data_IF_370828154654
#
_entry.id   IF_370828154654
#
_cell.length_a   1.000
_cell.length_b   1.000
_cell.length_c   1.000
_cell.angle_alpha   90.00
_cell.angle_beta   90.00
_cell.angle_gamma   90.00
#
_symmetry.space_group_name_H-M   'P 1'
#
loop_
_entity.id
_entity.type
_entity.pdbx_description
1 polymer ?
#
# COMPACT_ATOMS: atom_id res chain seq x y z
N UNK A 1 -5.64 -19.07 5.34
CA UNK A 1 -6.22 -18.33 4.27
C UNK A 1 -5.40 -17.61 3.86
N UNK A 2 -4.85 -16.39 3.83
CA UNK A 2 -3.46 -15.94 3.38
C UNK A 2 -2.94 -16.29 2.29
N UNK A 3 -2.63 -17.55 2.68
CA UNK A 3 -1.49 -18.61 1.76
C UNK A 3 -2.30 -18.78 0.79
N UNK A 4 -3.23 -19.29 1.19
CA UNK A 4 -4.73 -20.01 -0.18
C UNK A 4 -4.89 -18.50 -1.17
N UNK A 5 -5.37 -17.47 -1.13
CA UNK A 5 -5.31 -16.47 -1.62
C UNK A 5 -4.04 -15.83 -2.72
N UNK A 6 -2.91 -16.27 -1.79
CA UNK A 6 -1.92 -16.28 -2.99
C UNK A 6 -1.56 -17.67 -4.04
N UNK A 7 -2.07 -18.41 -4.04
CA UNK A 7 -2.20 -19.71 -4.74
C UNK A 7 -1.35 -20.93 -3.96
N UNK A 8 -0.98 -20.28 -2.53
CA UNK A 8 -0.11 -21.56 -1.84
C UNK A 8 -1.08 -22.95 -1.17
N UNK A 9 -0.13 -23.71 -1.06
CA UNK A 9 -0.69 -25.13 -0.64
C UNK A 9 -0.08 -25.63 0.36
N UNK A 10 -0.87 -25.77 1.39
CA UNK A 10 -0.02 -26.21 2.63
C UNK A 10 0.33 -27.60 2.84
N UNK A 11 1.32 -27.98 2.68
CA UNK A 11 1.42 -29.22 2.67
C UNK A 11 1.57 -30.30 4.24
N UNK A 12 2.56 -29.68 5.19
CA UNK A 12 2.09 -30.09 6.63
C UNK A 12 2.18 -28.75 7.76
N UNK A 13 1.92 -29.13 8.70
CA UNK A 13 1.30 -28.15 10.46
C UNK A 13 1.95 -29.21 11.56
N UNK A 14 2.59 -28.42 12.37
CA UNK A 14 2.95 -28.95 13.32
C UNK A 14 3.17 -28.20 14.58
N UNK A 15 2.82 -28.73 15.36
CA UNK A 15 3.17 -27.75 16.79
C UNK A 15 3.98 -28.52 17.79
N UNK A 16 4.69 -27.66 18.01
CA UNK A 16 5.59 -28.22 18.99
C UNK A 16 6.43 -27.31 19.96
N UNK A 17 5.86 -27.41 21.09
CA UNK A 17 6.42 -26.60 22.50
C UNK A 17 6.17 -24.69 22.45
N UNK A 18 4.95 -24.91 22.09
CA UNK A 18 4.49 -23.43 22.06
C UNK A 18 4.77 -22.68 20.32
N UNK A 19 5.48 -23.47 19.69
CA UNK A 19 5.90 -23.05 18.26
C UNK A 19 4.81 -23.85 17.06
N UNK A 20 4.44 -23.55 16.14
CA UNK A 20 3.88 -23.88 14.67
C UNK A 20 4.33 -23.54 13.67
N UNK A 21 5.24 -24.86 12.89
CA UNK A 21 5.56 -24.73 12.08
C UNK A 21 5.09 -25.32 10.84
N UNK A 22 4.28 -24.55 9.40
CA UNK A 22 3.85 -24.59 8.79
C UNK A 22 4.81 -24.58 7.21
N UNK A 23 4.88 -25.50 6.62
CA UNK A 23 5.12 -25.96 5.40
C UNK A 23 3.85 -25.74 4.03
N UNK A 24 4.94 -25.44 3.40
CA UNK A 24 3.61 -25.10 2.30
C UNK A 24 4.10 -24.65 0.81
N UNK A 25 3.73 -25.04 -0.28
CA UNK A 25 4.55 -24.77 -1.18
C UNK A 25 3.67 -23.70 -2.22
N UNK A 26 4.48 -22.72 -2.73
CA UNK A 26 3.68 -21.34 -3.35
C UNK A 26 4.49 -20.61 -4.67
N UNK A 27 3.96 -20.31 -5.46
CA UNK A 27 4.14 -19.20 -6.59
C UNK A 27 5.41 -18.57 -6.23
N UNK A 28 7.02 -18.01 -6.61
CA UNK A 28 7.70 -17.35 -6.00
C UNK A 28 6.63 -15.32 -5.90
N UNK A 29 5.97 -15.46 -7.06
CA UNK A 29 5.15 -13.86 -6.84
C UNK A 29 4.13 -13.84 -5.82
N UNK A 30 3.74 -15.09 -5.15
CA UNK A 30 3.04 -14.98 -4.35
C UNK A 30 3.42 -14.85 -2.63
N UNK A 31 4.85 -14.89 -2.70
CA UNK A 31 6.22 -14.67 -2.17
C UNK A 31 6.12 -13.47 -2.01
N UNK A 32 5.83 -12.54 -2.71
CA UNK A 32 5.94 -10.89 -2.44
C UNK A 32 4.80 -9.84 -1.92
N UNK A 33 5.52 -9.41 -0.82
CA UNK A 33 5.08 -9.17 0.45
C UNK A 33 4.55 -10.05 1.21
N UNK A 34 4.94 -11.29 1.36
CA UNK A 34 4.29 -11.95 1.93
C UNK A 34 4.63 -12.04 3.46
N UNK A 35 5.80 -11.90 3.46
CA UNK A 35 7.09 -11.67 4.60
C UNK A 35 5.96 -10.61 5.55
N UNK A 36 6.03 -9.34 4.75
CA UNK A 36 5.61 -8.04 6.11
C UNK A 36 3.88 -8.56 6.34
N UNK A 37 3.26 -9.83 5.12
CA UNK A 37 1.49 -9.91 5.81
C UNK A 37 1.85 -10.69 7.43
N UNK A 38 2.59 -11.52 7.29
CA UNK A 38 3.08 -12.85 8.28
C UNK A 38 3.54 -12.06 9.39
N UNK A 39 4.60 -11.02 9.80
CA UNK A 39 5.12 -10.17 10.40
C UNK A 39 3.55 -9.77 10.82
N UNK A 40 2.88 -8.49 10.83
CA UNK A 40 1.65 -8.34 10.81
C UNK A 40 0.43 -9.20 11.67
N UNK A 41 0.60 -10.38 10.67
CA UNK A 41 -0.37 -11.41 11.50
C UNK A 41 -0.15 -11.98 12.87
N UNK A 42 1.48 -12.29 12.34
CA UNK A 42 1.83 -12.69 14.18
C UNK A 42 2.49 -12.04 14.32
N UNK A 43 1.89 -10.49 15.19
CA UNK A 43 2.54 -9.58 15.56
C UNK A 43 4.22 -9.36 16.00
N UNK A 44 4.68 -9.28 14.47
CA UNK A 44 6.02 -9.45 14.27
C UNK A 44 7.10 -10.77 14.79
N UNK A 45 6.24 -12.55 15.24
CA UNK A 45 6.76 -13.32 15.99
C UNK A 45 7.08 -14.26 14.90
N UNK A 46 6.02 -13.64 13.60
CA UNK A 46 5.79 -14.79 12.44
C UNK A 46 8.32 -15.16 11.93
N UNK A 47 8.74 -16.08 11.34
CA UNK A 47 9.85 -16.09 10.67
C UNK A 47 9.73 -17.02 9.72
N UNK A 48 9.85 -16.49 8.79
CA UNK A 48 9.87 -17.30 7.11
C UNK A 48 10.95 -17.48 6.68
N UNK A 49 11.44 -18.80 5.71
CA UNK A 49 12.42 -18.66 4.88
C UNK A 49 11.92 -19.68 4.14
N UNK A 50 12.29 -19.20 2.66
CA UNK A 50 11.92 -20.33 1.28
C UNK A 50 13.13 -20.63 0.36
N UNK A 51 12.89 -21.70 0.32
CA UNK A 51 13.91 -21.97 -1.22
C UNK A 51 13.05 -22.76 -2.45
N UNK A 52 14.33 -22.86 -3.46
CA UNK A 52 13.29 -23.36 -4.62
C UNK A 52 13.12 -24.62 -4.44
N UNK A 53 11.84 -25.00 -5.36
CA UNK A 53 11.40 -26.64 -5.42
C UNK A 53 11.52 -27.15 -6.63
N UNK A 54 10.92 -26.42 -7.27
CA UNK A 54 10.74 -26.76 -8.98
C UNK A 54 9.72 -26.03 -9.61
N UNK A 55 9.77 -25.98 -10.98
CA UNK A 55 9.05 -25.07 -12.25
C UNK A 55 7.86 -25.91 -12.05
N UNK A 56 6.71 -25.02 -12.10
CA UNK A 56 5.28 -25.31 -12.16
C UNK A 56 4.84 -24.19 -13.50
N UNK A 57 3.77 -25.14 -14.03
CA UNK A 57 2.75 -24.25 -14.47
C UNK A 57 2.11 -22.86 -13.97
N UNK A 58 1.82 -21.68 -15.00
CA UNK A 58 1.39 -20.95 -13.95
C UNK A 58 -0.14 -20.67 -13.38
N UNK A 59 0.22 -20.62 -11.94
CA UNK A 59 -1.26 -20.86 -11.10
C UNK A 59 -2.55 -19.80 -11.50
N UNK A 60 -2.39 -18.90 -12.84
CA UNK A 60 -2.99 -17.71 -12.74
C UNK A 60 -3.00 -16.75 -11.69
N UNK A 61 -4.17 -15.57 -12.15
CA UNK A 61 -3.90 -14.11 -11.32
C UNK A 61 -3.92 -14.41 -9.79
N UNK A 62 -2.82 -13.71 -9.53
CA UNK A 62 -2.80 -13.65 -8.05
C UNK A 62 -3.60 -12.32 -7.35
N UNK A 63 -4.51 -11.75 -6.93
CA UNK A 63 -5.13 -11.14 -6.89
C UNK A 63 -4.78 -10.24 -5.43
N UNK A 64 -4.11 -9.66 -5.40
CA UNK A 64 -3.49 -9.07 -3.93
C UNK A 64 -4.30 -7.90 -2.98
N UNK A 65 -4.77 -6.94 -4.19
CA UNK A 65 -5.33 -5.74 -3.50
C UNK A 65 -7.09 -6.17 -4.47
N UNK A 66 -8.03 -5.37 -3.74
CA UNK A 66 -9.40 -5.23 -4.11
C UNK A 66 -9.88 -4.28 -4.04
N UNK A 67 -8.78 -2.90 -3.09
CA UNK A 67 -9.09 -1.54 -3.30
C UNK A 67 -8.31 -0.99 -4.43
N UNK A 68 -9.14 0.52 -5.14
CA UNK A 68 -8.70 1.60 -5.87
C UNK A 68 -7.49 2.17 -5.39
N UNK A 69 -7.12 2.70 -6.45
CA UNK A 69 -6.38 3.71 -5.90
C UNK A 69 -6.39 5.66 -5.69
N UNK A 70 -5.83 6.52 -5.42
CA UNK A 70 -5.95 7.61 -4.92
C UNK A 70 -5.21 8.14 -6.47
N UNK A 71 -4.93 8.50 -7.31
CA UNK A 71 -4.51 8.85 -8.76
C UNK A 71 -4.48 11.05 -8.27
N UNK A 72 -3.08 11.62 -8.39
CA UNK A 72 -3.08 13.07 -8.84
C UNK A 72 -3.57 13.24 -10.10
N UNK A 73 -4.14 14.50 -10.28
CA UNK A 73 -4.62 15.35 -11.34
C UNK A 73 -3.78 16.00 -11.86
N UNK A 74 -2.75 16.81 -11.31
CA UNK A 74 -1.90 17.86 -11.70
C UNK A 74 -0.66 17.32 -10.73
N UNK A 75 0.13 18.50 -11.47
CA UNK A 75 1.57 18.79 -11.28
C UNK A 75 1.88 19.75 -9.87
N UNK A 76 2.78 19.83 -9.04
CA UNK A 76 2.76 20.61 -8.05
C UNK A 76 3.18 20.01 -6.60
N UNK A 77 3.15 20.38 -5.59
CA UNK A 77 3.51 20.38 -4.51
C UNK A 77 2.19 19.45 -3.68
N UNK A 78 2.17 18.47 -2.75
CA UNK A 78 1.32 18.42 -1.91
C UNK A 78 1.11 19.51 -0.86
N UNK A 79 -0.13 19.79 -1.04
CA UNK A 79 -0.73 20.61 1.02
C UNK A 79 -1.07 19.79 1.44
N UNK A 80 -1.29 20.36 2.64
CA UNK A 80 -2.26 20.26 3.99
C UNK A 80 -3.59 20.34 3.82
N UNK A 81 -3.95 21.22 3.08
CA UNK A 81 -5.61 21.07 2.98
C UNK A 81 -6.48 20.17 2.58
N UNK A 82 -5.61 19.78 0.59
CA UNK A 82 -6.03 19.28 0.05
C UNK A 82 -5.95 17.66 0.83
N UNK A 83 -4.92 17.51 1.26
CA UNK A 83 -4.87 16.03 1.23
C UNK A 83 -5.71 15.70 2.95
N UNK A 84 -6.06 16.50 3.49
CA UNK A 84 -7.10 16.46 4.85
C UNK A 84 -8.29 16.31 3.84
N UNK A 85 -8.87 16.94 2.68
CA UNK A 85 -10.04 16.33 2.02
C UNK A 85 -9.73 14.85 1.38
N UNK A 86 -8.43 14.66 1.26
CA UNK A 86 -8.51 13.42 0.42
C UNK A 86 -8.39 11.68 1.44
N UNK A 87 -7.75 12.21 2.70
CA UNK A 87 -7.50 11.33 4.22
C UNK A 87 -8.98 10.80 4.49
N UNK A 88 -9.76 11.29 3.83
CA UNK A 88 -11.12 10.55 4.55
C UNK A 88 -11.58 9.54 3.30
N UNK A 89 -10.92 9.55 1.92
CA UNK A 89 -11.16 8.93 0.95
C UNK A 89 -10.22 7.10 0.93
N UNK A 90 -9.37 7.66 1.59
CA UNK A 90 -8.45 6.49 1.80
C UNK A 90 -6.84 6.44 2.57
N UNK A 91 -5.88 5.85 2.23
CA UNK A 91 -4.37 6.06 3.06
C UNK A 91 -3.32 6.81 2.18
N UNK A 92 -3.20 7.54 2.41
CA UNK A 92 -1.79 8.31 2.03
C UNK A 92 -0.85 7.62 1.60
N UNK A 93 0.04 7.79 0.83
CA UNK A 93 0.96 7.47 0.63
C UNK A 93 2.34 8.76 0.43
N UNK A 94 1.77 9.87 0.57
CA UNK A 94 2.28 11.09 0.45
C UNK A 94 1.99 11.96 1.30
N UNK A 95 3.25 12.94 1.80
CA UNK A 95 3.06 13.83 2.97
C UNK A 95 2.81 15.26 2.65
N UNK A 96 2.14 16.37 2.84
CA UNK A 96 2.33 17.43 2.95
C UNK A 96 3.56 18.27 2.20
N UNK A 97 3.88 18.99 1.14
CA UNK A 97 5.15 19.46 0.59
C UNK A 97 6.01 18.13 0.14
N UNK A 98 5.36 17.13 -0.38
CA UNK A 98 6.16 16.50 -1.39
C UNK A 98 5.30 16.72 -2.99
N UNK A 99 6.56 16.47 -3.42
CA UNK A 99 5.88 17.09 -5.14
C UNK A 99 5.81 15.41 -5.81
N UNK A 100 4.24 16.02 -6.24
CA UNK A 100 3.49 14.76 -7.28
C UNK A 100 3.00 15.46 -8.69
N UNK A 101 3.08 14.56 -9.66
CA UNK A 101 2.88 14.90 -10.79
C UNK A 101 1.46 14.28 -11.35
N UNK A 102 0.79 14.18 -12.34
CA UNK A 102 -0.32 13.97 -13.17
C UNK A 102 0.07 12.52 -13.10
N UNK A 103 -1.23 11.19 -12.29
CA UNK A 103 -0.88 10.20 -12.91
C UNK A 103 0.04 9.86 -11.91
N UNK A 104 0.34 10.26 -10.54
CA UNK A 104 1.12 9.36 -9.91
C UNK A 104 0.08 9.06 -8.68
N UNK A 105 0.12 7.39 -8.00
CA UNK A 105 -0.18 7.22 -7.26
C UNK A 105 0.02 7.87 -5.91
N UNK A 106 -1.03 8.03 -5.37
CA UNK A 106 -0.73 9.21 -4.05
C UNK A 106 -1.66 8.20 -2.77
N UNK A 107 -1.86 7.61 -2.80
CA UNK A 107 -2.76 6.66 -1.79
C UNK A 107 -3.66 5.62 -2.30
N UNK A 108 -3.98 5.08 -1.48
CA UNK A 108 -4.67 3.88 -1.71
C UNK A 108 -6.23 4.14 -1.01
N UNK A 109 -7.42 3.92 -2.19
CA UNK A 109 -8.85 3.89 -1.99
C UNK A 109 -9.47 3.23 -0.98
N UNK A 110 -10.36 3.98 -0.42
CA UNK A 110 -11.28 2.96 0.72
C UNK A 110 -12.12 1.87 -0.30
N UNK A 111 -12.55 2.35 -1.51
CA UNK A 111 -13.16 1.87 -2.21
C UNK A 111 -12.35 0.96 -3.39
N UNK A 112 -13.33 0.24 -3.88
CA UNK A 112 -12.69 -0.33 -5.19
C UNK A 112 -12.11 0.15 -6.57
N UNK A 113 -12.67 1.26 -7.07
CA UNK A 113 -12.60 1.98 -7.75
C UNK A 113 -11.60 2.78 -8.03
N UNK A 114 -10.55 3.03 -8.71
CA UNK A 114 -9.30 4.63 -8.94
C UNK A 114 -10.11 5.83 -8.87
N UNK A 115 -9.63 6.48 -8.45
CA UNK A 115 -10.44 8.10 -7.98
C UNK A 115 -9.45 9.08 -8.47
N UNK A 116 -9.55 9.96 -9.30
CA UNK A 116 -8.45 11.35 -9.86
C UNK A 116 -8.92 11.97 -8.78
N UNK A 117 -7.89 12.59 -7.84
CA UNK A 117 -7.77 13.64 -7.13
C UNK A 117 -6.92 15.06 -7.38
N UNK A 118 -7.33 15.95 -6.52
CA UNK A 118 -6.34 17.15 -6.78
C UNK A 118 -5.74 17.44 -5.30
N UNK A 119 -4.54 16.80 -5.04
CA UNK A 119 -3.78 17.03 -3.59
C UNK A 119 -2.96 18.28 -3.97
N UNK A 120 -2.71 18.89 -4.68
CA UNK A 120 -2.01 20.24 -5.10
C UNK A 120 -3.11 21.82 -4.69
N UNK A 121 -3.96 21.24 -5.09
CA UNK A 121 -5.45 22.71 -4.57
C UNK A 121 -5.02 23.75 -3.29
N UNK A 122 -4.96 24.98 -3.26
CA UNK A 122 -4.94 25.42 -2.36
C UNK A 122 -6.00 25.96 -1.30
N UNK A 123 -6.51 26.47 -0.27
CA UNK A 123 -7.26 27.41 0.25
C UNK A 123 -7.45 28.36 -0.20
N UNK A 124 -8.64 28.52 -1.11
CA UNK A 124 -8.89 30.24 -1.24
C UNK A 124 -9.06 30.87 0.21
N UNK A 125 -7.95 31.97 -0.13
CA UNK A 125 -8.23 33.05 1.05
C UNK A 125 -9.91 33.38 1.30
N UNK A 126 -10.49 33.03 2.04
CA UNK A 126 -12.07 33.85 2.39
C UNK A 126 -11.45 34.35 3.54
N UNK A 127 -12.83 35.71 3.80
CA UNK A 127 -12.40 36.88 4.47
C UNK A 127 -11.65 36.69 5.67
N UNK A 128 -11.12 37.95 6.15
CA UNK A 128 -10.17 38.22 6.97
C UNK A 128 -10.88 37.64 8.93
N UNK A 129 -11.88 37.44 8.63
CA UNK A 129 -12.75 37.22 9.95
C UNK A 129 -12.48 35.70 10.47
N UNK A 130 -12.28 34.46 9.85
CA UNK A 130 -12.24 33.36 9.92
C UNK A 130 -10.76 33.04 9.90
N UNK A 131 -9.61 33.57 10.35
CA UNK A 131 -8.28 33.76 10.29
C UNK A 131 -7.80 33.26 11.66
N UNK A 132 -8.57 33.17 12.95
CA UNK A 132 -8.49 32.77 14.06
C UNK A 132 -8.52 31.65 14.64
N UNK A 133 -8.63 30.61 13.40
CA UNK A 133 -9.10 29.00 13.75
C UNK A 133 -8.11 28.42 12.74
N UNK A 134 -7.02 28.49 12.42
CA UNK A 134 -6.10 27.61 12.12
C UNK A 134 -5.84 26.62 13.17
N UNK A 135 -6.45 26.03 13.52
CA UNK A 135 -5.96 24.82 14.56
C UNK A 135 -4.95 24.09 13.53
N UNK A 136 -3.91 23.52 13.94
CA UNK A 136 -2.94 23.20 13.20
C UNK A 136 -3.68 21.51 12.87
N UNK A 137 -3.76 21.69 11.60
CA UNK A 137 -4.21 20.16 11.26
C UNK A 137 -3.35 19.30 11.10
N UNK A 138 -3.19 18.45 11.80
CA UNK A 138 -2.85 17.12 11.54
C UNK A 138 -3.32 16.32 10.87
N UNK A 139 -2.50 15.93 9.67
CA UNK A 139 -2.52 14.67 8.97
C UNK A 139 -2.00 13.43 9.48
N UNK A 140 -2.85 12.20 9.28
CA UNK A 140 -2.11 11.46 9.67
C UNK A 140 -1.11 10.76 8.76
N UNK A 141 -0.02 10.58 9.20
CA UNK A 141 1.21 10.39 8.72
C UNK A 141 1.30 8.99 7.37
N UNK A 142 1.76 9.75 6.22
CA UNK A 142 1.78 8.99 4.97
C UNK A 142 2.18 7.31 5.22
N UNK A 143 1.47 6.64 4.97
CA UNK A 143 2.18 5.09 4.65
C UNK A 143 3.29 5.00 3.84
N UNK A 144 4.64 5.14 4.24
CA UNK A 144 5.77 4.65 3.44
C UNK A 144 5.52 3.69 2.54
N UNK A 145 5.62 3.39 1.31
CA UNK A 145 5.92 1.77 0.65
C UNK A 145 7.68 1.35 0.94
N UNK A 146 7.54 0.29 1.12
CA UNK A 146 8.86 -0.04 0.97
C UNK A 146 9.05 -0.86 -0.87
N UNK A 147 9.84 -1.05 -1.10
CA UNK A 147 9.79 -1.70 -2.53
C UNK A 147 8.83 -3.08 -2.84
N UNK A 148 9.10 -4.25 -1.52
CA UNK A 148 8.25 -5.51 -1.85
C UNK A 148 6.57 -5.05 -1.41
N UNK A 149 6.42 -3.90 -1.01
CA UNK A 149 5.22 -3.32 -0.72
C UNK A 149 4.41 -2.53 -1.80
N UNK A 150 5.29 -1.95 -2.86
CA UNK A 150 4.97 -1.12 -3.98
C UNK A 150 4.81 -2.24 -5.03
N UNK A 151 5.70 -3.11 -5.12
CA UNK A 151 5.02 -4.45 -6.09
C UNK A 151 4.12 -4.91 -5.44
N UNK A 152 3.97 -5.25 -4.47
CA UNK A 152 2.36 -5.97 -3.86
C UNK A 152 1.46 -5.21 -4.50
N UNK A 153 1.29 -4.02 -4.18
CA UNK A 153 0.39 -2.96 -4.01
C UNK A 153 0.09 -2.65 -5.94
N UNK A 154 1.09 -2.73 -6.78
CA UNK A 154 0.82 -2.28 -8.20
C UNK A 154 -0.12 -3.26 -8.72
N UNK A 155 -1.09 -2.56 -9.76
CA UNK A 155 -1.20 -3.77 -10.76
C UNK A 155 -0.98 -3.40 -12.02
N UNK A 156 -1.63 -4.33 -13.26
CA UNK A 156 -0.95 -4.31 -14.55
C UNK A 156 -1.61 -3.38 -15.61
N UNK A 157 -2.15 -2.38 -14.55
CA UNK A 157 -2.25 -0.89 -15.76
C UNK A 157 -1.09 0.37 -15.00
N UNK A 158 -0.52 -0.20 -13.58
CA UNK A 158 0.38 0.18 -12.57
C UNK A 158 2.10 -0.09 -13.02
N UNK A 159 2.42 0.89 -12.91
CA UNK A 159 4.06 0.46 -12.40
C UNK A 159 4.73 1.07 -11.61
N UNK A 160 6.31 0.85 -10.80
CA UNK A 160 6.69 1.29 -9.61
C UNK A 160 8.06 1.94 -10.52
N UNK A 161 7.82 2.86 -9.57
CA UNK A 161 9.07 3.89 -10.32
C UNK A 161 10.32 4.38 -8.99
N UNK A 162 11.36 4.26 -9.37
CA UNK A 162 12.22 3.65 -8.64
C UNK A 162 13.49 5.21 -8.85
N UNK A 163 13.47 6.51 -8.09
CA UNK A 163 14.13 7.80 -8.06
C UNK A 163 15.63 6.64 -7.27
N UNK A 164 16.92 7.51 -7.49
CA UNK A 164 18.11 7.86 -6.89
C UNK A 164 17.91 8.43 -5.06
N UNK A 165 16.51 9.16 -5.03
CA UNK A 165 16.27 9.42 -3.74
C UNK A 165 15.03 8.94 -2.72
N UNK A 166 14.49 7.92 -3.68
CA UNK A 166 13.24 7.37 -3.05
C UNK A 166 13.50 5.92 -3.65
#
# INVERSE_FOLDING_TARGET
QSLANRKGQVESMSANKGRTTLQATIPTRGLIGFEFELLNLTSGEGIMSHLFKEYRPDSGDIRTRRTGTLVSMEKGEANTYALRNIETRGKLFVGAGEEVYEGMVIGENSRSDDMDVNCVREKKLTNMRASGTDESERLIPPKKLNMEGALEFCREDECVEVTPAV
#
